data_IF_805664125478
#
_entry.id   IF_805664125478
#
_cell.length_a   1.000
_cell.length_b   1.000
_cell.length_c   1.000
_cell.angle_alpha   90.00
_cell.angle_beta   90.00
_cell.angle_gamma   90.00
#
_symmetry.space_group_name_H-M   'P 1'
#
loop_
_entity.id
_entity.type
_entity.pdbx_description
1 polymer ?
#
# COMPACT_ATOMS: atom_id res chain seq x y z
N UNK A 1 9.58 1.58 33.90
CA UNK A 1 10.54 2.60 33.72
C UNK A 1 10.94 1.98 32.08
N UNK A 2 10.45 3.36 31.16
CA UNK A 2 10.64 3.49 29.36
C UNK A 2 10.24 3.84 28.74
N UNK A 3 10.10 3.65 27.34
CA UNK A 3 8.94 4.14 25.88
C UNK A 3 8.10 2.64 25.89
N UNK A 4 7.27 3.08 25.50
CA UNK A 4 5.91 2.11 25.19
C UNK A 4 5.78 2.11 23.54
N UNK A 5 5.82 0.79 22.63
CA UNK A 5 5.57 0.95 21.40
C UNK A 5 4.18 0.14 21.50
N UNK A 6 3.30 -0.08 20.85
CA UNK A 6 1.96 -0.25 20.41
C UNK A 6 2.17 -0.54 18.99
N UNK A 7 1.64 -2.24 18.38
CA UNK A 7 1.32 -2.68 17.24
C UNK A 7 0.41 -2.42 16.96
N UNK A 8 -0.34 -1.73 16.22
CA UNK A 8 -1.46 -1.32 15.36
C UNK A 8 -1.75 -2.36 13.85
N UNK A 9 -2.85 -2.57 13.34
CA UNK A 9 -2.70 -2.97 11.92
C UNK A 9 -2.40 -1.94 10.58
N UNK A 10 -2.87 -0.72 10.77
CA UNK A 10 -2.67 -0.07 9.89
C UNK A 10 -2.43 1.66 10.26
N UNK A 11 -1.89 2.75 9.56
CA UNK A 11 -1.91 4.09 9.63
C UNK A 11 -3.01 4.46 9.93
N UNK A 12 -4.17 4.26 9.64
CA UNK A 12 -5.86 4.95 10.23
C UNK A 12 -5.93 4.41 11.97
N UNK A 13 -5.73 3.40 11.79
CA UNK A 13 -5.53 2.77 13.74
C UNK A 13 -4.96 3.01 14.27
N UNK A 14 -3.23 3.58 13.56
CA UNK A 14 -2.51 4.49 14.75
C UNK A 14 -2.81 5.98 14.87
N UNK A 15 -3.34 6.73 13.74
CA UNK A 15 -3.99 7.75 14.57
C UNK A 15 -5.03 7.60 15.43
N UNK A 16 -6.00 7.09 15.05
CA UNK A 16 -7.06 7.13 16.26
C UNK A 16 -6.47 6.54 17.04
N UNK A 17 -5.77 5.85 17.48
CA UNK A 17 -5.16 5.65 19.08
C UNK A 17 -4.22 6.22 19.38
N UNK A 18 -3.39 7.82 18.66
CA UNK A 18 -2.88 8.71 18.98
C UNK A 18 -3.66 9.97 19.31
N UNK A 19 -4.50 9.75 18.82
CA UNK A 19 -5.26 10.81 19.32
C UNK A 19 -6.51 10.25 20.51
N UNK A 20 -6.98 9.27 20.91
CA UNK A 20 -7.03 8.69 22.06
C UNK A 20 -6.60 9.06 23.07
N UNK A 21 -4.74 8.25 23.24
CA UNK A 21 -4.26 8.19 24.35
C UNK A 21 -3.61 9.59 24.51
N UNK A 22 -3.88 10.70 23.43
CA UNK A 22 -3.42 11.50 23.59
C UNK A 22 -4.89 12.60 24.28
N UNK A 23 -6.13 12.50 24.48
CA UNK A 23 -7.44 12.58 25.09
C UNK A 23 -7.27 12.27 26.16
N UNK A 24 -6.78 11.02 26.62
CA UNK A 24 -6.69 10.12 27.98
C UNK A 24 -5.49 10.64 28.56
N UNK A 25 -4.79 11.00 28.45
CA UNK A 25 -3.42 11.33 28.94
C UNK A 25 -2.94 12.60 29.16
N UNK A 26 -2.37 13.38 30.15
CA UNK A 26 -2.25 14.40 29.98
C UNK A 26 -0.64 14.71 29.19
N UNK A 27 -0.58 16.17 29.50
CA UNK A 27 0.99 16.74 28.20
C UNK A 27 2.27 15.48 28.86
N UNK A 28 2.05 15.32 30.05
CA UNK A 28 3.30 14.54 30.48
C UNK A 28 3.94 13.45 29.53
N UNK A 29 3.18 12.76 28.63
CA UNK A 29 3.80 11.93 27.54
C UNK A 29 3.51 12.44 26.19
N UNK A 30 4.60 11.62 25.57
CA UNK A 30 5.18 11.76 23.98
C UNK A 30 4.43 11.19 23.30
N UNK A 31 3.26 11.38 22.55
CA UNK A 31 2.35 10.11 21.57
C UNK A 31 2.98 10.52 20.10
N UNK A 32 3.51 9.41 19.47
CA UNK A 32 3.95 9.75 17.96
C UNK A 32 3.19 8.20 17.44
N UNK A 33 2.66 8.79 16.04
CA UNK A 33 2.48 7.31 15.13
C UNK A 33 3.68 6.91 14.54
N UNK A 34 3.59 5.44 13.97
CA UNK A 34 4.59 4.88 13.37
C UNK A 34 4.08 4.39 12.07
N UNK A 35 4.57 4.85 10.88
CA UNK A 35 4.48 3.92 9.79
C UNK A 35 4.96 4.72 8.69
N UNK A 36 4.65 3.74 7.15
CA UNK A 36 5.52 4.07 6.10
C UNK A 36 5.29 5.28 5.42
N UNK A 37 4.40 6.11 5.37
CA UNK A 37 3.46 7.10 4.94
C UNK A 37 3.65 8.62 5.65
N UNK A 38 4.32 8.10 6.62
CA UNK A 38 5.20 9.63 7.65
C UNK A 38 6.62 10.04 6.70
N UNK A 39 6.16 11.53 6.80
CA UNK A 39 7.59 11.72 6.61
C UNK A 39 8.79 12.01 7.12
N UNK A 40 9.79 12.89 6.58
CA UNK A 40 11.18 12.07 7.56
C UNK A 40 11.44 12.76 8.31
N UNK A 41 10.79 14.17 8.80
CA UNK A 41 10.90 14.97 9.91
C UNK A 41 9.65 14.35 11.41
N UNK A 42 8.87 13.61 10.92
CA UNK A 42 7.81 13.18 11.76
C UNK A 42 8.58 12.12 12.32
N UNK A 43 9.48 10.89 12.00
CA UNK A 43 10.38 10.27 11.66
C UNK A 43 11.32 10.09 12.25
N UNK A 44 12.30 11.62 12.38
CA UNK A 44 12.98 11.77 13.49
C UNK A 44 12.37 12.13 14.44
N UNK A 45 11.68 12.48 14.75
CA UNK A 45 11.09 12.50 16.69
C UNK A 45 11.26 11.46 17.21
N UNK A 46 10.71 10.18 16.46
CA UNK A 46 10.59 8.70 16.42
C UNK A 46 11.79 8.84 17.76
N UNK A 47 13.18 9.16 16.70
CA UNK A 47 14.59 8.17 17.31
C UNK A 47 15.01 9.81 18.13
N UNK A 48 14.21 10.84 18.83
CA UNK A 48 14.98 11.80 19.60
C UNK A 48 14.93 11.88 20.59
N UNK A 49 15.64 11.21 21.60
CA UNK A 49 15.62 11.02 23.40
C UNK A 49 14.78 12.55 23.54
N UNK A 50 13.75 12.21 24.48
CA UNK A 50 12.76 12.80 25.20
C UNK A 50 13.14 13.32 26.64
N UNK A 51 14.19 12.79 26.89
CA UNK A 51 14.93 13.08 28.70
C UNK A 51 14.37 12.26 29.48
N UNK A 52 13.26 12.93 30.49
CA UNK A 52 12.29 12.40 31.36
C UNK A 52 10.81 12.29 30.54
N UNK A 53 10.48 12.47 29.65
CA UNK A 53 9.30 12.30 28.95
C UNK A 53 8.81 11.39 28.09
N UNK A 54 8.21 10.18 28.80
CA UNK A 54 7.85 9.40 28.08
C UNK A 54 7.24 9.27 27.15
N UNK A 55 8.14 8.55 26.10
CA UNK A 55 7.09 8.14 24.49
C UNK A 55 6.34 7.53 24.29
N UNK A 56 5.59 7.49 23.89
CA UNK A 56 4.36 6.54 23.50
C UNK A 56 4.17 5.97 21.74
N UNK A 57 5.15 5.15 21.15
CA UNK A 57 5.01 4.63 19.68
C UNK A 57 3.59 4.55 19.56
N UNK A 58 2.93 4.97 18.56
CA UNK A 58 1.76 3.70 17.90
C UNK A 58 1.83 3.52 16.91
N UNK A 59 2.49 2.61 16.08
CA UNK A 59 3.32 1.44 15.12
C UNK A 59 2.59 0.69 14.14
N UNK A 60 2.33 0.37 13.36
CA UNK A 60 2.25 -0.61 11.97
C UNK A 60 3.51 -2.08 12.16
N UNK A 61 3.43 -2.24 11.22
CA UNK A 61 4.30 -3.50 11.28
C UNK A 61 6.18 -2.86 10.41
N UNK A 62 5.85 -1.16 10.54
CA UNK A 62 7.33 -0.72 10.27
C UNK A 62 7.94 -0.98 11.92
N UNK A 63 7.59 -1.02 12.89
CA UNK A 63 8.41 -1.19 13.59
C UNK A 63 8.81 -2.64 13.59
N UNK A 64 8.23 -3.33 13.19
CA UNK A 64 8.66 -5.21 13.52
C UNK A 64 10.21 -5.36 13.25
N UNK A 65 10.24 -4.39 11.97
CA UNK A 65 12.10 -4.99 11.49
C UNK A 65 12.54 -3.36 11.15
N UNK A 66 11.96 -2.38 10.49
CA UNK A 66 12.43 -1.14 9.94
C UNK A 66 13.08 0.08 10.79
N UNK A 67 12.49 -0.06 11.97
CA UNK A 67 12.13 0.90 13.04
C UNK A 67 13.23 0.22 14.54
N UNK A 68 14.10 1.17 14.57
CA UNK A 68 14.46 0.83 16.35
C UNK A 68 14.58 2.14 17.01
N UNK A 69 13.96 1.52 18.42
CA UNK A 69 13.95 2.52 19.27
C UNK A 69 14.34 2.27 20.27
N UNK A 70 15.70 2.95 21.13
CA UNK A 70 15.61 1.91 22.61
C UNK A 70 14.92 2.84 23.83
N UNK A 71 15.41 2.01 24.67
CA UNK A 71 14.52 2.39 25.95
C UNK A 71 12.92 1.73 26.19
N UNK A 72 12.58 0.97 25.69
CA UNK A 72 11.31 0.17 25.36
C UNK A 72 11.14 -0.83 26.39
N UNK A 73 10.43 -0.68 27.11
CA UNK A 73 10.04 -1.23 28.29
C UNK A 73 8.69 -1.99 28.56
N UNK A 74 8.19 -1.39 27.21
CA UNK A 74 6.34 -1.66 27.39
C UNK A 74 6.38 -2.11 25.53
N UNK A 75 6.02 -3.30 25.08
CA UNK A 75 5.49 -3.69 23.85
C UNK A 75 3.91 -4.29 24.23
N UNK A 76 2.77 -3.60 23.78
CA UNK A 76 1.33 -4.17 23.54
C UNK A 76 1.16 -4.17 21.84
N UNK A 77 0.45 -5.48 21.85
CA UNK A 77 0.78 -5.86 20.91
C UNK A 77 -0.77 -6.74 20.14
N UNK A 78 -1.36 -5.52 19.18
CA UNK A 78 -3.08 -6.11 18.61
C UNK A 78 -3.32 -7.34 17.90
N UNK A 79 -1.68 -8.44 18.12
CA UNK A 79 -1.54 -9.13 16.79
C UNK A 79 -2.34 -9.07 15.84
N UNK A 80 -2.28 -8.18 15.40
CA UNK A 80 -3.31 -7.97 13.52
C UNK A 80 -2.06 -7.19 12.69
N UNK A 81 -2.15 -7.03 11.59
CA UNK A 81 -1.73 -6.33 10.68
C UNK A 81 -2.24 -6.49 9.41
N UNK A 82 -2.02 -5.37 8.38
CA UNK A 82 -2.97 -5.36 6.99
C UNK A 82 -1.73 -6.02 5.67
N UNK A 83 -2.70 -7.05 5.27
CA UNK A 83 -1.92 -7.24 4.01
C UNK A 83 -2.30 -7.40 2.83
N UNK A 84 -1.47 -7.70 1.97
CA UNK A 84 -1.94 -7.57 0.60
C UNK A 84 -2.63 -9.36 0.15
N UNK A 85 -3.94 -9.17 -0.42
CA UNK A 85 -4.13 -10.28 -0.75
C UNK A 85 -4.65 -10.35 -1.92
N UNK A 86 -4.62 -11.03 -3.19
CA UNK A 86 -5.13 -11.01 -4.58
C UNK A 86 -6.52 -11.50 -4.33
N UNK A 87 -7.25 -11.21 -4.92
CA UNK A 87 -8.83 -11.39 -5.41
C UNK A 87 -8.57 -12.37 -6.34
N UNK A 88 -9.54 -12.93 -6.44
CA UNK A 88 -9.86 -13.72 -7.75
C UNK A 88 -10.48 -13.29 -8.79
N UNK A 89 -10.49 -11.89 -9.16
CA UNK A 89 -10.19 -11.20 -10.42
C UNK A 89 -8.89 -10.50 -10.99
N UNK A 90 -7.98 -10.66 -9.54
CA UNK A 90 -6.65 -10.49 -9.81
C UNK A 90 -6.12 -9.34 -9.46
N UNK A 91 -7.41 -8.60 -8.60
CA UNK A 91 -6.86 -7.07 -7.95
C UNK A 91 -6.11 -7.38 -6.57
N UNK A 92 -5.16 -6.35 -5.94
CA UNK A 92 -5.14 -7.04 -4.84
C UNK A 92 -6.06 -5.72 -3.46
N UNK A 93 -5.99 -6.28 -2.65
CA UNK A 93 -7.04 -5.77 -1.39
C UNK A 93 -6.15 -6.37 -0.62
N UNK A 94 -6.35 -4.94 0.64
CA UNK A 94 -5.75 -4.72 2.12
C UNK A 94 -6.27 -5.21 2.88
N UNK A 95 -6.14 -6.30 3.61
CA UNK A 95 -7.42 -7.13 4.76
C UNK A 95 -6.67 -7.16 5.67
N UNK A 96 -7.45 -6.98 6.88
CA UNK A 96 -6.66 -6.64 8.67
C UNK A 96 -6.53 -8.61 9.03
N UNK A 97 -5.80 -9.03 8.91
CA UNK A 97 -4.98 -10.25 9.41
C UNK A 97 -4.54 -10.65 10.65
N UNK A 98 -4.81 -11.47 11.48
CA UNK A 98 -3.56 -12.09 12.30
C UNK A 98 -2.52 -12.05 12.13
N UNK A 99 -1.55 -11.62 12.58
CA UNK A 99 0.18 -11.88 12.53
C UNK A 99 0.38 -13.57 12.40
N UNK A 100 1.71 -14.03 12.33
CA UNK A 100 2.45 -15.47 12.08
C UNK A 100 2.75 -15.29 14.00
N UNK A 101 3.89 -16.34 14.46
CA UNK A 101 4.29 -16.79 15.33
C UNK A 101 5.82 -15.85 15.69
N UNK A 102 6.11 -15.89 14.29
CA UNK A 102 7.44 -15.70 14.21
C UNK A 102 7.42 -13.75 14.12
N UNK A 103 6.61 -13.29 13.20
CA UNK A 103 5.99 -11.95 13.79
C UNK A 103 6.04 -11.22 15.15
N UNK A 104 5.38 -12.14 15.70
CA UNK A 104 4.70 -12.24 17.09
C UNK A 104 6.15 -12.12 18.07
N UNK A 105 7.21 -12.45 17.42
CA UNK A 105 8.59 -13.35 18.35
C UNK A 105 9.03 -11.78 17.62
N UNK A 106 9.15 -11.35 16.84
CA UNK A 106 10.14 -9.81 16.06
C UNK A 106 9.17 -8.99 17.25
N UNK A 107 8.15 -8.93 17.08
CA UNK A 107 7.24 -8.02 17.54
C UNK A 107 7.56 -7.65 19.11
N UNK A 108 7.71 -8.76 19.87
CA UNK A 108 8.33 -9.39 21.30
C UNK A 108 9.99 -8.72 21.37
N UNK A 109 10.79 -8.92 20.37
CA UNK A 109 12.24 -8.57 20.46
C UNK A 109 12.28 -7.21 20.32
N UNK A 110 11.10 -6.32 19.88
CA UNK A 110 11.64 -4.78 19.99
C UNK A 110 11.53 -4.31 21.75
N UNK A 111 11.01 -4.94 23.11
CA UNK A 111 11.75 -4.78 23.74
C UNK A 111 12.55 -5.51 24.65
N UNK A 112 13.23 -5.42 25.50
CA UNK A 112 14.24 -6.25 26.39
C UNK A 112 15.51 -6.36 25.94
N UNK A 113 16.30 -4.72 25.09
CA UNK A 113 16.81 -4.80 24.15
C UNK A 113 18.17 -4.18 25.30
N UNK A 114 17.97 -2.93 25.51
CA UNK A 114 18.64 -1.69 26.42
C UNK A 114 18.17 -1.53 28.02
N UNK A 115 16.72 -2.19 28.21
CA UNK A 115 16.19 -2.70 29.58
C UNK A 115 15.49 -3.69 29.28
N UNK A 116 15.17 -3.94 31.02
CA UNK A 116 14.06 -5.25 30.67
C UNK A 116 12.90 -4.39 30.26
N UNK A 117 11.79 -5.38 30.22
CA UNK A 117 10.90 -4.76 29.55
C UNK A 117 9.76 -6.11 29.27
N UNK A 118 8.16 -5.95 28.91
CA UNK A 118 7.65 -6.63 29.10
C UNK A 118 6.36 -6.56 27.93
N UNK A 119 5.74 -7.67 27.15
CA UNK A 119 5.13 -7.57 26.16
C UNK A 119 3.87 -8.11 26.50
N UNK A 120 2.87 -7.14 26.16
CA UNK A 120 1.30 -7.77 26.08
C UNK A 120 1.29 -7.91 25.08
N UNK A 121 -0.01 -9.62 24.48
CA UNK A 121 -0.43 -9.96 23.41
C UNK A 121 -1.83 -9.67 23.36
N UNK A 122 -2.23 -8.99 22.49
CA UNK A 122 -4.36 -8.73 22.75
C UNK A 122 -5.04 -10.33 22.31
N UNK A 123 -4.28 -11.07 22.70
CA UNK A 123 -5.29 -12.66 21.54
C UNK A 123 -5.28 -13.88 23.45
N UNK A 124 -5.95 -14.70 23.03
CA UNK A 124 -5.94 -15.76 24.31
C UNK A 124 -4.56 -16.88 23.63
N UNK A 125 -4.59 -17.61 24.60
CA UNK A 125 -3.06 -18.62 24.28
C UNK A 125 -3.49 -19.22 23.38
N UNK A 126 -4.98 -19.80 23.84
CA UNK A 126 -4.97 -21.25 22.73
C UNK A 126 -5.35 -20.52 21.49
N UNK A 127 -5.83 -19.15 20.84
CA UNK A 127 -5.96 -18.76 19.63
C UNK A 127 -4.13 -18.46 19.14
N UNK A 128 -3.31 -17.80 19.88
CA UNK A 128 -2.02 -17.56 19.86
C UNK A 128 -1.38 -19.20 19.46
N UNK A 129 -2.27 -20.24 19.71
CA UNK A 129 -1.28 -21.56 19.59
C UNK A 129 -1.74 -22.21 18.16
N UNK A 130 -2.60 -21.80 17.75
CA UNK A 130 -3.57 -21.92 16.59
C UNK A 130 -2.80 -20.87 15.36
N UNK A 131 -2.13 -19.78 15.40
CA UNK A 131 -1.09 -19.19 14.61
C UNK A 131 -0.18 -20.29 13.80
N UNK A 132 0.03 -19.26 12.82
CA UNK A 132 0.80 -20.22 11.60
C UNK A 132 2.28 -19.26 12.28
N UNK A 133 3.35 -20.56 11.79
CA UNK A 133 4.61 -20.34 12.38
C UNK A 133 5.45 -19.16 11.19
N UNK A 134 4.89 -20.01 10.44
CA UNK A 134 5.95 -18.43 9.20
C UNK A 134 4.43 -17.99 8.13
N UNK A 135 4.87 -16.89 7.62
CA UNK A 135 4.33 -16.10 6.90
C UNK A 135 4.31 -16.53 5.22
N UNK A 136 2.81 -17.20 4.43
CA UNK A 136 3.28 -17.71 3.41
C UNK A 136 3.99 -16.52 2.39
N UNK A 137 5.21 -17.34 1.77
CA UNK A 137 5.94 -16.49 0.38
C UNK A 137 4.86 -15.31 -0.23
N UNK A 138 5.54 -14.00 -0.23
CA UNK A 138 4.16 -13.66 -1.41
C UNK A 138 3.92 -13.74 -2.81
N UNK A 139 5.07 -15.10 -3.21
CA UNK A 139 5.03 -15.34 -4.46
C UNK A 139 3.23 -16.22 -4.56
N UNK A 140 2.91 -16.59 -3.15
CA UNK A 140 1.78 -17.45 -3.18
C UNK A 140 0.53 -16.54 -3.24
N UNK A 141 0.51 -15.83 -2.40
CA UNK A 141 -0.66 -15.09 -2.12
C UNK A 141 -0.71 -13.64 -3.33
N UNK A 142 0.23 -13.14 -3.93
CA UNK A 142 0.20 -12.02 -4.94
C UNK A 142 0.13 -12.56 -6.47
N UNK A 143 -0.69 -11.68 -7.36
CA UNK A 143 -0.94 -12.18 -8.85
C UNK A 143 0.70 -12.18 -9.34
N UNK A 144 0.81 -13.46 -10.13
CA UNK A 144 1.96 -13.98 -10.32
C UNK A 144 2.39 -13.83 -12.31
N UNK A 145 1.56 -12.86 -12.61
CA UNK A 145 1.15 -12.70 -14.11
C UNK A 145 2.80 -12.50 -14.51
N UNK A 146 3.11 -11.33 -14.15
CA UNK A 146 4.26 -10.54 -14.22
C UNK A 146 5.54 -11.75 -14.55
N UNK A 147 5.56 -12.29 -13.18
CA UNK A 147 6.25 -13.29 -13.39
C UNK A 147 6.42 -14.40 -14.22
N UNK A 148 5.23 -14.71 -14.40
CA UNK A 148 5.02 -15.90 -15.82
C UNK A 148 5.25 -15.59 -16.86
N UNK A 149 5.25 -14.04 -17.35
CA UNK A 149 5.07 -13.53 -18.23
C UNK A 149 6.90 -13.18 -18.66
N UNK A 150 7.75 -13.15 -17.54
CA UNK A 150 9.27 -13.00 -17.48
C UNK A 150 9.80 -14.81 -18.02
N UNK A 151 9.06 -15.25 -17.22
CA UNK A 151 9.62 -16.76 -17.86
C UNK A 151 9.31 -17.10 -19.43
N UNK A 152 8.51 -16.54 -19.73
CA UNK A 152 8.12 -16.81 -21.39
C UNK A 152 9.42 -16.07 -22.54
N UNK A 153 9.41 -14.54 -21.81
CA UNK A 153 10.31 -13.92 -22.46
C UNK A 153 11.63 -14.87 -22.38
N UNK A 154 12.43 -15.33 -20.94
CA UNK A 154 13.32 -16.00 -21.25
C UNK A 154 13.44 -17.25 -21.83
N UNK A 155 12.23 -17.69 -22.68
CA UNK A 155 12.09 -19.11 -23.23
C UNK A 155 12.23 -20.02 -22.47
N UNK A 156 11.69 -20.07 -20.59
CA UNK A 156 11.99 -21.19 -19.91
C UNK A 156 10.33 -21.20 -19.66
N UNK A 157 9.91 -22.55 -19.42
CA UNK A 157 8.97 -23.22 -19.01
C UNK A 157 8.35 -22.89 -17.86
N UNK A 158 7.17 -21.90 -17.61
CA UNK A 158 6.82 -21.68 -15.82
C UNK A 158 6.15 -22.96 -14.96
N UNK A 159 5.47 -23.24 -15.46
CA UNK A 159 4.74 -24.98 -15.01
C UNK A 159 6.10 -25.87 -14.52
N UNK A 160 7.03 -25.73 -15.19
CA UNK A 160 8.07 -27.02 -14.94
C UNK A 160 8.99 -26.05 -13.54
N UNK A 161 9.38 -25.02 -13.96
CA UNK A 161 10.67 -23.93 -13.39
C UNK A 161 9.96 -23.50 -12.08
N UNK A 162 8.70 -22.48 -12.01
CA UNK A 162 8.09 -22.15 -10.78
C UNK A 162 8.21 -23.51 -9.67
N UNK A 163 9.33 -23.56 -8.52
CA UNK A 163 8.82 -24.09 -7.49
C UNK A 163 8.08 -23.57 -6.24
N UNK A 164 7.07 -24.49 -6.04
CA UNK A 164 6.66 -24.20 -4.54
C UNK A 164 5.42 -22.97 -4.79
N UNK A 165 4.65 -23.21 -5.98
CA UNK A 165 3.56 -22.56 -6.30
C UNK A 165 2.39 -23.67 -6.48
N UNK A 166 0.77 -23.55 -6.07
CA UNK A 166 0.21 -24.33 -7.36
C UNK A 166 0.13 -24.05 -8.47
N UNK A 167 0.73 -25.17 -9.34
CA UNK A 167 0.49 -25.19 -10.76
C UNK A 167 -0.94 -24.79 -10.98
N UNK A 168 -2.06 -24.53 -10.63
CA UNK A 168 -3.48 -24.36 -10.92
C UNK A 168 -3.32 -22.91 -11.09
N UNK A 169 -2.28 -22.06 -10.15
CA UNK A 169 -2.45 -20.67 -10.13
C UNK A 169 -1.13 -20.11 -11.67
N UNK A 170 -0.47 -20.95 -11.95
CA UNK A 170 0.21 -21.01 -12.77
C UNK A 170 -0.46 -21.10 -14.37
N UNK A 171 -1.39 -21.32 -14.36
CA UNK A 171 -1.59 -22.21 -15.59
C UNK A 171 -3.28 -21.06 -15.55
N UNK A 172 -3.79 -20.13 -14.96
CA UNK A 172 -4.68 -19.32 -14.43
C UNK A 172 -3.83 -17.82 -15.38
N UNK A 173 -2.30 -18.51 -14.83
CA UNK A 173 -1.81 -16.74 -15.63
C UNK A 173 -1.53 -16.76 -16.63
N UNK A 174 -1.34 -17.97 -16.80
CA UNK A 174 -1.43 -18.53 -18.59
C UNK A 174 -2.57 -17.92 -19.64
N UNK A 175 -3.49 -18.58 -18.86
CA UNK A 175 -4.58 -18.24 -19.42
C UNK A 175 -5.30 -16.99 -19.31
N UNK A 176 -4.69 -16.38 -18.61
CA UNK A 176 -4.83 -14.64 -18.77
C UNK A 176 -4.04 -14.09 -19.48
N UNK A 177 -2.69 -13.84 -19.68
CA UNK A 177 -2.11 -13.80 -20.44
C UNK A 177 -2.20 -14.10 -22.06
N UNK A 178 -2.89 -15.44 -22.27
CA UNK A 178 -3.34 -15.40 -23.20
C UNK A 178 -4.59 -14.66 -23.80
N UNK A 179 -5.81 -14.34 -23.20
CA UNK A 179 -7.19 -13.64 -23.07
C UNK A 179 -6.17 -12.18 -23.23
N UNK A 180 -5.09 -11.24 -22.77
CA UNK A 180 -4.79 -10.36 -23.24
C UNK A 180 -4.39 -10.11 -24.34
N UNK A 181 -3.71 -11.20 -24.94
CA UNK A 181 -3.16 -11.31 -25.98
C UNK A 181 -1.97 -10.93 -26.41
N UNK A 182 -0.94 -11.39 -24.91
CA UNK A 182 0.53 -11.55 -24.28
C UNK A 182 1.12 -12.47 -24.93
N UNK A 183 0.66 -13.69 -24.80
CA UNK A 183 0.62 -15.03 -25.93
C UNK A 183 -0.32 -15.54 -26.29
N UNK A 184 -0.03 -16.55 -27.00
CA UNK A 184 -0.79 -16.99 -28.60
C UNK A 184 -0.60 -18.44 -28.60
N UNK A 185 -1.14 -19.50 -28.72
CA UNK A 185 -1.55 -20.51 -28.90
C UNK A 185 -1.26 -21.15 -30.24
N UNK A 186 -0.18 -21.94 -30.64
CA UNK A 186 0.60 -22.96 -31.34
C UNK A 186 0.69 -24.08 -31.02
N UNK A 187 -0.37 -25.19 -31.75
CA UNK A 187 0.09 -26.37 -31.24
C UNK A 187 0.00 -26.54 -29.94
N UNK A 188 1.02 -26.88 -29.17
CA UNK A 188 1.27 -27.46 -27.85
C UNK A 188 1.80 -26.39 -27.37
N UNK A 189 2.30 -25.38 -27.97
CA UNK A 189 3.17 -24.48 -27.30
C UNK A 189 2.74 -22.57 -27.39
N UNK A 190 2.75 -22.29 -26.12
CA UNK A 190 2.57 -20.74 -26.11
C UNK A 190 3.86 -19.84 -26.51
N UNK A 191 3.17 -18.99 -27.53
CA UNK A 191 4.30 -18.41 -28.06
C UNK A 191 4.50 -16.85 -27.40
N UNK A 192 5.40 -16.10 -27.22
CA UNK A 192 5.03 -14.28 -26.56
C UNK A 192 4.68 -13.46 -28.14
N UNK A 193 3.41 -12.71 -28.12
CA UNK A 193 3.48 -11.67 -28.79
C UNK A 193 4.08 -10.37 -29.08
N UNK A 194 4.09 -9.56 -30.09
CA UNK A 194 4.31 -8.74 -29.83
C UNK A 194 3.79 -8.14 -28.74
N UNK A 195 2.56 -7.42 -28.80
CA UNK A 195 2.49 -7.33 -27.02
C UNK A 195 2.80 -7.73 -25.53
N UNK A 196 3.13 -9.20 -25.89
CA UNK A 196 4.14 -9.82 -24.72
C UNK A 196 5.36 -9.26 -24.86
N UNK A 197 5.97 -8.90 -26.01
CA UNK A 197 7.26 -8.42 -25.75
C UNK A 197 7.47 -6.70 -25.47
N UNK A 198 6.27 -5.94 -25.49
CA UNK A 198 5.66 -5.07 -25.12
C UNK A 198 5.83 -4.91 -23.76
N UNK A 199 5.22 -5.63 -23.07
CA UNK A 199 4.76 -5.16 -21.50
C UNK A 199 6.02 -5.13 -20.37
N UNK A 200 7.22 -5.79 -20.88
CA UNK A 200 8.80 -5.65 -19.91
C UNK A 200 9.24 -3.90 -20.43
N UNK A 201 8.89 -3.96 -21.21
CA UNK A 201 9.76 -2.58 -21.63
C UNK A 201 8.90 -0.74 -20.81
N UNK A 202 7.74 -1.62 -20.26
CA UNK A 202 6.97 -0.25 -19.49
C UNK A 202 7.08 -0.72 -17.97
N UNK A 203 7.24 -0.03 -17.03
CA UNK A 203 7.06 -0.37 -15.62
C UNK A 203 5.15 -0.26 -15.23
N UNK A 204 4.78 -1.24 -15.73
CA UNK A 204 3.35 -1.40 -15.72
C UNK A 204 2.77 -2.98 -15.55
N UNK A 205 1.96 -2.61 -14.68
CA UNK A 205 1.38 -4.90 -14.59
C UNK A 205 0.96 -5.17 -15.59
N UNK A 206 0.76 -6.67 -16.21
CA UNK A 206 0.19 -7.21 -17.68
C UNK A 206 -0.78 -6.42 -18.49
N UNK A 207 -2.28 -6.42 -17.27
CA UNK A 207 -3.11 -5.58 -17.96
C UNK A 207 -3.32 -4.06 -18.37
N UNK A 208 -2.16 -3.32 -17.46
CA UNK A 208 -2.45 -2.19 -17.70
C UNK A 208 -1.04 -2.06 -19.11
N UNK A 209 -0.22 -2.63 -19.48
CA UNK A 209 0.87 -3.00 -20.67
C UNK A 209 -0.36 -3.64 -21.69
N UNK A 210 -1.48 -4.38 -21.38
CA UNK A 210 -1.65 -4.74 -22.91
C UNK A 210 -2.74 -3.49 -22.89
N UNK A 211 -3.78 -2.91 -22.07
CA UNK A 211 -3.97 -1.95 -22.15
C UNK A 211 -3.50 -0.54 -23.27
N UNK A 212 -2.42 -0.14 -23.16
CA UNK A 212 -1.41 0.43 -23.37
C UNK A 212 -1.56 0.10 -24.81
N UNK A 213 -0.65 -1.10 -24.76
CA UNK A 213 -0.87 -2.18 -26.18
C UNK A 213 -1.93 -1.59 -27.33
N UNK A 214 -2.88 -2.46 -26.85
CA UNK A 214 -4.47 -1.75 -27.45
C UNK A 214 -4.86 -0.54 -27.66
N UNK A 215 -4.79 0.35 -26.93
CA UNK A 215 -4.90 1.70 -26.69
C UNK A 215 -4.14 2.33 -28.04
N UNK A 216 -3.01 2.03 -28.32
CA UNK A 216 -1.83 2.81 -29.46
C UNK A 216 -2.01 1.99 -30.69
N UNK A 217 -2.39 1.01 -30.47
CA UNK A 217 -2.87 -0.30 -31.64
C UNK A 217 -3.98 0.48 -32.42
N UNK A 218 -5.26 1.15 -31.27
CA UNK A 218 -6.96 1.10 -31.62
C UNK A 218 -6.20 2.73 -32.62
N UNK A 219 -4.91 3.33 -32.80
CA UNK A 219 -4.46 4.57 -33.02
C UNK A 219 -4.95 6.08 -32.42
N UNK A 220 -5.19 5.80 -30.58
CA UNK A 220 -5.33 7.08 -29.93
C UNK A 220 -4.01 7.64 -29.98
N UNK A 221 -3.81 8.79 -29.00
CA UNK A 221 -2.61 9.42 -28.77
C UNK A 221 -2.13 8.27 -27.81
N UNK A 222 -0.75 8.07 -27.63
CA UNK A 222 0.36 7.55 -26.66
C UNK A 222 0.18 8.44 -25.52
N UNK A 223 -0.04 9.45 -25.38
CA UNK A 223 0.49 10.77 -24.35
C UNK A 223 -1.25 10.21 -23.07
N UNK A 224 -2.17 10.23 -23.27
CA UNK A 224 -3.39 10.06 -22.77
C UNK A 224 -3.66 8.76 -22.36
N UNK A 225 -2.93 7.59 -22.79
CA UNK A 225 -2.93 6.30 -22.60
C UNK A 225 -1.95 5.98 -21.62
N UNK A 226 -1.03 6.54 -21.65
CA UNK A 226 0.29 6.28 -20.55
C UNK A 226 0.14 7.05 -19.74
N UNK A 227 -0.96 8.21 -19.43
CA UNK A 227 -1.42 9.16 -17.83
C UNK A 227 -1.87 7.64 -17.56
N UNK A 228 -3.26 7.33 -18.47
CA UNK A 228 -4.79 6.40 -17.55
C UNK A 228 -3.72 5.41 -17.33
N UNK A 229 -2.99 4.32 -18.18
CA UNK A 229 -2.34 3.15 -17.43
C UNK A 229 -1.93 3.36 -16.31
N UNK A 230 -0.80 4.95 -15.99
CA UNK A 230 -0.64 4.94 -15.16
C UNK A 230 -0.79 5.06 -13.75
N UNK A 231 -2.30 5.95 -13.60
CA UNK A 231 -2.59 5.85 -12.46
C UNK A 231 -3.83 4.83 -12.60
N UNK A 232 -4.07 4.17 -12.97
CA UNK A 232 -4.59 2.46 -12.84
C UNK A 232 -4.16 1.77 -12.42
N UNK A 233 -2.21 1.95 -12.69
CA UNK A 233 -1.24 0.76 -12.07
C UNK A 233 -1.03 1.26 -10.53
N UNK A 234 -0.84 2.50 -10.59
CA UNK A 234 -0.51 2.87 -9.27
C UNK A 234 -1.73 3.02 -7.97
N UNK A 235 -3.11 2.66 -8.62
CA UNK A 235 -4.14 2.54 -7.70
C UNK A 235 -4.51 3.68 -7.46
N UNK A 236 -5.07 4.29 -7.74
CA UNK A 236 -5.66 5.63 -8.19
C UNK A 236 -6.63 6.02 -6.70
N UNK A 237 -7.26 5.33 -6.26
CA UNK A 237 -7.85 5.37 -4.73
C UNK A 237 -6.95 6.30 -3.96
N UNK A 238 -7.06 7.32 -3.71
CA UNK A 238 -6.49 8.34 -2.71
C UNK A 238 -5.44 9.30 -3.60
N UNK A 239 -5.70 9.92 -4.55
CA UNK A 239 -4.80 11.05 -4.92
C UNK A 239 -6.08 12.09 -4.44
N UNK A 240 -6.83 12.16 -4.07
CA UNK A 240 -7.24 13.32 -3.55
C UNK A 240 -7.64 12.98 -1.85
N UNK A 241 -7.03 14.72 -1.03
CA UNK A 241 -7.47 14.75 -0.30
C UNK A 241 -8.63 14.65 -0.35
N UNK A 242 -9.40 14.32 1.41
CA UNK A 242 -10.62 14.34 1.20
C UNK A 242 -10.05 14.61 3.30
N UNK A 243 -10.63 15.84 3.45
CA UNK A 243 -10.22 15.84 4.75
C UNK A 243 -11.17 14.46 5.84
N UNK A 244 -10.89 14.18 6.83
CA UNK A 244 -11.32 12.97 7.72
C UNK A 244 -12.69 13.56 7.83
N UNK A 245 -13.94 12.55 8.10
CA UNK A 245 -15.22 12.90 8.85
C UNK A 245 -14.67 13.44 10.26
N UNK A 246 -15.46 14.31 10.85
CA UNK A 246 -15.56 14.87 12.38
C UNK A 246 -16.51 13.63 12.83
N UNK A 247 -16.01 13.78 13.87
CA UNK A 247 -16.18 12.76 15.20
C UNK A 247 -17.97 12.69 15.39
N UNK A 248 -18.82 13.92 15.44
CA UNK A 248 -19.77 14.84 15.88
C UNK A 248 -20.70 14.59 14.40
N UNK A 249 -19.83 14.46 13.34
CA UNK A 249 -20.63 14.59 11.39
C UNK A 249 -21.04 12.97 11.36
N UNK A 250 -22.37 13.36 11.12
CA UNK A 250 -23.56 12.53 10.18
C UNK A 250 -22.87 12.01 9.10
N UNK A 251 -23.15 10.40 8.65
CA UNK A 251 -22.41 10.05 7.04
C UNK A 251 -23.21 10.87 6.40
N UNK A 252 -24.71 11.48 6.05
CA UNK A 252 -24.61 12.33 5.55
C UNK A 252 -23.98 13.27 5.15
N UNK A 253 -23.81 14.44 6.47
CA UNK A 253 -23.45 15.37 6.02
C UNK A 253 -21.92 15.20 5.66
N UNK A 254 -21.37 14.46 6.27
CA UNK A 254 -19.78 14.22 5.61
C UNK A 254 -19.83 13.96 3.96
N UNK A 255 -21.12 13.28 3.58
CA UNK A 255 -21.08 13.04 2.02
C UNK A 255 -21.02 13.90 1.58
N UNK A 256 -21.90 15.24 2.08
CA UNK A 256 -21.94 16.43 1.54
C UNK A 256 -21.02 17.29 1.66
N UNK A 257 -20.39 17.42 2.73
CA UNK A 257 -18.96 17.82 2.38
C UNK A 257 -18.50 17.52 1.55
N UNK A 258 -17.97 16.20 1.29
CA UNK A 258 -16.95 15.51 0.62
C UNK A 258 -17.03 16.33 -1.24
N UNK A 259 -18.52 15.92 -1.27
CA UNK A 259 -18.94 16.93 -2.66
C UNK A 259 -18.50 18.31 -2.70
N UNK A 260 -19.50 19.11 -1.83
CA UNK A 260 -18.53 20.43 -1.75
C UNK A 260 -17.08 20.82 -2.10
N UNK A 261 -16.40 19.63 -1.05
CA UNK A 261 -15.17 19.81 -0.89
C UNK A 261 -14.49 19.43 -2.33
N UNK A 262 -14.69 18.36 -2.76
CA UNK A 262 -14.63 18.12 -4.13
C UNK A 262 -14.63 19.09 -5.38
N UNK A 263 -15.69 19.85 -5.11
CA UNK A 263 -16.17 20.57 -6.24
C UNK A 263 -15.87 22.29 -6.35
N UNK A 264 -15.22 22.44 -5.06
CA UNK A 264 -14.50 23.87 -4.35
C UNK A 264 -12.99 23.67 -4.74
N UNK A 265 -12.13 22.56 -4.57
CA UNK A 265 -11.42 22.31 -4.72
C UNK A 265 -10.59 21.78 -5.31
N UNK A 266 -11.44 20.80 -6.65
CA UNK A 266 -11.39 20.37 -7.90
C UNK A 266 -11.89 20.65 -9.11
N UNK A 267 -12.77 21.41 -8.88
CA UNK A 267 -14.16 21.37 -9.95
C UNK A 267 -13.69 21.88 -11.06
N UNK A 268 -12.45 22.86 -11.33
CA UNK A 268 -11.97 22.96 -12.89
C UNK A 268 -11.47 22.13 -13.22
N UNK A 269 -10.77 20.45 -12.91
CA UNK A 269 -10.50 19.67 -13.63
C UNK A 269 -11.90 18.97 -13.61
N UNK A 270 -12.76 18.83 -12.65
CA UNK A 270 -13.70 17.62 -12.76
C UNK A 270 -14.27 16.97 -14.29
N UNK A 271 -14.09 16.06 -14.55
CA UNK A 271 -14.53 15.51 -15.73
C UNK A 271 -15.33 14.16 -15.47
N UNK A 272 -16.32 13.85 -16.64
CA UNK A 272 -17.64 12.58 -16.50
C UNK A 272 -17.35 11.47 -15.41
N UNK A 273 -15.66 11.19 -14.97
CA UNK A 273 -15.54 10.28 -14.82
C UNK A 273 -14.20 10.52 -13.71
N UNK A 274 -13.74 9.73 -12.58
CA UNK A 274 -12.62 10.08 -11.89
C UNK A 274 -11.06 10.21 -12.49
N UNK A 275 -11.85 8.95 -13.54
CA UNK A 275 -10.18 8.51 -14.55
C UNK A 275 -9.59 9.91 -15.69
N UNK A 276 -11.06 10.62 -15.91
CA UNK A 276 -11.30 11.58 -16.79
C UNK A 276 -10.46 12.81 -15.74
N UNK A 277 -10.93 13.25 -14.37
CA UNK A 277 -10.45 14.25 -13.33
C UNK A 277 -9.10 14.13 -13.41
N UNK A 278 -8.20 12.89 -13.10
CA UNK A 278 -7.23 12.76 -13.28
C UNK A 278 -6.23 13.00 -14.36
N UNK A 279 -6.56 13.16 -15.74
CA UNK A 279 -5.98 13.22 -16.38
C UNK A 279 -6.05 14.48 -16.71
N UNK A 280 -7.61 15.46 -16.50
CA UNK A 280 -7.41 16.41 -16.45
C UNK A 280 -6.06 17.65 -15.31
N UNK A 281 -6.28 17.33 -14.36
CA UNK A 281 -5.19 17.35 -13.51
C UNK A 281 -3.97 17.19 -13.76
N UNK A 282 -3.55 16.35 -14.06
CA UNK A 282 -1.92 15.71 -14.31
C UNK A 282 -1.93 16.87 -16.13
N UNK A 283 -2.55 17.26 -17.06
CA UNK A 283 -2.46 17.94 -17.81
C UNK A 283 -2.71 18.93 -17.42
N UNK A 284 -3.22 19.77 -16.67
CA UNK A 284 -2.68 21.02 -16.26
C UNK A 284 -1.37 20.91 -15.12
N UNK A 285 -1.18 20.14 -14.80
CA UNK A 285 0.16 19.73 -13.84
C UNK A 285 1.18 20.06 -14.83
N UNK A 286 1.30 19.30 -15.53
CA UNK A 286 2.38 19.22 -16.70
C UNK A 286 2.51 20.31 -17.70
N UNK A 287 1.39 21.42 -17.83
CA UNK A 287 0.91 22.39 -18.46
C UNK A 287 1.88 23.83 -18.10
N UNK A 288 2.13 24.02 -16.86
CA UNK A 288 3.06 24.32 -15.95
C UNK A 288 4.40 24.14 -15.60
N UNK A 289 5.62 24.70 -16.22
CA UNK A 289 6.80 24.55 -16.45
C UNK A 289 7.18 25.79 -15.11
N UNK A 290 8.19 24.85 -14.02
CA UNK A 290 8.33 25.35 -12.67
C UNK A 290 8.05 24.89 -11.16
N UNK A 291 8.96 25.13 -10.80
CA UNK A 291 8.91 24.19 -9.35
C UNK A 291 7.87 24.75 -8.54
N UNK A 292 7.42 26.41 -8.96
CA UNK A 292 6.86 26.76 -8.26
C UNK A 292 5.46 27.28 -8.31
N UNK A 293 5.12 26.37 -9.42
CA UNK A 293 3.56 25.72 -10.00
C UNK A 293 3.11 24.33 -9.24
N UNK A 294 4.51 23.62 -9.50
CA UNK A 294 4.52 22.38 -8.96
C UNK A 294 3.67 22.30 -7.44
N UNK A 295 3.81 23.44 -6.26
CA UNK A 295 3.41 23.52 -5.00
C UNK A 295 1.49 23.96 -5.41
N UNK A 296 1.29 25.06 -6.33
CA UNK A 296 0.10 24.97 -6.35
C UNK A 296 -1.06 24.51 -7.52
N UNK A 297 -0.31 23.21 -7.86
CA UNK A 297 -1.42 22.28 -8.57
C UNK A 297 -0.96 21.14 -7.27
N UNK A 298 -0.50 20.72 -6.17
CA UNK A 298 -0.40 19.48 -5.55
C UNK A 298 -0.55 19.78 -3.96
N UNK A 299 -0.51 21.22 -3.82
CA UNK A 299 -1.22 21.70 -2.47
C UNK A 299 -2.86 20.98 -2.05
N UNK A 300 -3.78 20.91 -3.06
CA UNK A 300 -4.38 20.21 -2.28
C UNK A 300 -4.57 18.75 -2.39
N UNK A 301 -3.47 18.44 -2.97
CA UNK A 301 -3.03 16.80 -2.80
C UNK A 301 -1.84 16.51 -1.70
N UNK A 302 -1.95 17.46 -0.83
CA UNK A 302 -0.89 17.67 0.04
C UNK A 302 0.05 16.06 0.86
N UNK A 303 -0.67 15.24 0.79
CA UNK A 303 -0.31 13.87 1.23
C UNK A 303 0.05 13.19 0.42
N UNK A 304 0.03 13.51 -1.44
CA UNK A 304 -0.06 11.82 -1.90
C UNK A 304 0.97 12.83 -3.31
N UNK A 305 1.53 13.72 -3.25
CA UNK A 305 2.09 14.53 -4.58
C UNK A 305 3.27 13.55 -5.05
N UNK A 306 4.02 13.11 -3.55
CA UNK A 306 5.15 11.63 -3.70
C UNK A 306 4.92 10.76 -4.51
N UNK A 307 3.35 10.78 -5.05
CA UNK A 307 2.78 9.45 -6.25
C UNK A 307 2.48 10.45 -7.90
N UNK A 308 3.24 11.52 -7.89
CA UNK A 308 3.22 12.00 -9.25
C UNK A 308 5.04 12.06 -9.40
#
# INVERSE_FOLDING_TARGET
>A
TGDFLIFVPGSREADEMVAKIKEALSDEVLVLPAYSTLDGDELKLIYTPTGNVRKIVVATNIAESSITIDGLGLVIDTMRCKEATASASGSTRLETVLITKDSAKQRLGRTGRTCPGICFRLISESDYDELQDHRQPEIERMPIHNVVMEFFQAKVDPVTTICGIDPVRVVESIDLLTRLGMLEVRGDKHLVTACGHFAPSVPLGVKNAAFLWKWVKAGYPLYPGVIIASIIDVHATGYFYIPRKKRDQSPFEYILFCNEYIERTFGKWVGETPLHTYVNMWCAFTAKTGRNHYRLVTEPFSYNYRKW
#
